data_IF_362363883419
#
_entry.id   IF_362363883419
#
_cell.length_a   1.000
_cell.length_b   1.000
_cell.length_c   1.000
_cell.angle_alpha   90.00
_cell.angle_beta   90.00
_cell.angle_gamma   90.00
#
_symmetry.space_group_name_H-M   'P 1'
#
loop_
_entity.id
_entity.type
_entity.pdbx_description
1 polymer ?
#
# COMPACT_ATOMS: atom_id res chain seq x y z
N UNK A 1 -10.06 9.36 -6.56
CA UNK A 1 -8.56 8.23 -6.42
C UNK A 1 -9.78 7.31 -5.51
N UNK A 2 -10.31 5.94 -5.43
CA UNK A 2 -11.04 5.57 -4.64
C UNK A 2 -9.78 4.68 -3.93
N UNK A 3 -9.23 3.67 -4.52
CA UNK A 3 -8.52 2.90 -4.43
C UNK A 3 -6.96 3.02 -5.50
N UNK A 4 -5.99 2.45 -4.71
CA UNK A 4 -4.39 2.09 -4.93
C UNK A 4 -4.15 1.24 -5.18
N UNK A 5 -3.86 0.31 -7.17
CA UNK A 5 -3.52 -1.09 -7.05
C UNK A 5 -1.89 -1.09 -7.54
N UNK A 6 -1.17 -1.10 -6.89
CA UNK A 6 0.13 -1.28 -7.28
C UNK A 6 1.22 -1.78 -6.12
N UNK A 7 1.43 -3.01 -6.85
CA UNK A 7 2.91 -4.35 -6.12
C UNK A 7 3.25 -4.99 -7.45
N UNK A 8 4.64 -4.64 -7.59
CA UNK A 8 5.34 -4.92 -8.60
C UNK A 8 5.98 -6.60 -8.70
N UNK A 9 5.37 -7.06 -7.70
CA UNK A 9 5.81 -8.18 -7.47
C UNK A 9 4.77 -9.41 -7.86
N UNK A 10 3.49 -9.30 -7.73
CA UNK A 10 2.35 -9.62 -8.07
C UNK A 10 1.58 -9.03 -9.38
N UNK A 11 2.14 -8.22 -10.30
CA UNK A 11 1.97 -7.65 -11.91
C UNK A 11 1.86 -8.69 -12.70
N UNK A 12 0.85 -9.41 -13.24
CA UNK A 12 0.87 -10.68 -13.82
C UNK A 12 1.58 -10.14 -15.29
N UNK A 13 1.76 -10.47 -16.65
CA UNK A 13 1.57 -9.99 -17.32
C UNK A 13 0.21 -9.68 -18.34
N UNK A 14 0.47 -8.46 -19.07
CA UNK A 14 -0.60 -7.94 -19.80
C UNK A 14 -0.30 -7.27 -21.30
N UNK A 15 -1.31 -7.03 -22.14
CA UNK A 15 -0.56 -6.10 -23.03
C UNK A 15 -2.00 -5.81 -23.60
N UNK A 16 -1.17 -4.32 -23.88
CA UNK A 16 -2.27 -3.76 -24.70
C UNK A 16 -2.05 -3.10 -26.13
N UNK A 17 -2.76 -1.96 -26.84
CA UNK A 17 -1.50 -1.75 -28.26
C UNK A 17 0.09 -0.64 -27.45
N UNK A 18 0.97 -1.47 -28.97
CA UNK A 18 1.92 -0.65 -28.64
C UNK A 18 2.68 0.54 -28.08
N UNK A 19 1.46 1.74 -28.81
CA UNK A 19 2.05 3.61 -27.99
C UNK A 19 1.12 3.08 -26.70
N UNK A 20 -0.14 2.42 -26.22
CA UNK A 20 -0.33 2.29 -25.04
C UNK A 20 0.68 1.56 -24.13
N UNK A 21 0.98 0.64 -24.49
CA UNK A 21 2.67 -0.24 -23.29
C UNK A 21 3.06 0.81 -23.62
N UNK A 22 3.63 1.44 -23.98
CA UNK A 22 4.82 2.24 -23.97
C UNK A 22 4.61 3.80 -22.88
N UNK A 23 2.92 4.30 -23.10
CA UNK A 23 2.62 5.72 -21.88
C UNK A 23 2.29 4.59 -21.07
N UNK A 24 1.90 3.32 -20.83
CA UNK A 24 1.80 2.97 -19.48
C UNK A 24 3.21 2.52 -19.09
N UNK A 25 4.12 2.28 -19.71
CA UNK A 25 5.39 1.91 -18.72
C UNK A 25 6.25 3.56 -18.30
N UNK A 26 5.84 4.70 -19.54
CA UNK A 26 6.01 5.50 -18.60
C UNK A 26 5.43 6.26 -17.59
N UNK A 27 4.34 6.18 -17.57
CA UNK A 27 3.38 6.39 -16.70
C UNK A 27 3.43 5.70 -15.38
N UNK A 28 3.66 4.71 -15.33
CA UNK A 28 3.94 3.47 -14.38
C UNK A 28 5.74 3.82 -13.65
N UNK A 29 6.37 4.30 -14.38
CA UNK A 29 7.28 4.44 -14.26
C UNK A 29 7.45 6.01 -13.35
N UNK A 30 7.05 7.18 -13.81
CA UNK A 30 6.72 8.15 -13.11
C UNK A 30 5.80 7.83 -11.20
N UNK A 31 5.16 7.23 -11.21
CA UNK A 31 4.46 6.63 -10.65
C UNK A 31 5.49 6.13 -9.13
N UNK A 32 6.06 4.69 -9.92
CA UNK A 32 6.55 4.33 -9.06
C UNK A 32 8.27 4.85 -8.20
N UNK A 33 8.49 5.98 -8.86
CA UNK A 33 9.67 7.30 -8.92
C UNK A 33 9.03 7.99 -7.56
N UNK A 34 7.86 8.40 -7.93
CA UNK A 34 7.14 9.01 -6.83
C UNK A 34 6.77 8.52 -5.53
N UNK A 35 6.41 7.35 -5.61
CA UNK A 35 6.51 6.01 -4.19
C UNK A 35 7.52 5.93 -3.90
N UNK A 36 8.91 6.10 -4.16
CA UNK A 36 10.21 5.89 -3.40
C UNK A 36 10.84 7.48 -3.17
N UNK A 37 10.10 8.16 -3.72
CA UNK A 37 10.89 9.56 -3.05
C UNK A 37 11.05 9.37 -1.50
N UNK A 38 12.28 9.64 -0.88
CA UNK A 38 12.23 9.45 0.46
C UNK A 38 11.41 10.82 1.30
N UNK A 39 11.05 11.77 0.30
CA UNK A 39 10.31 13.01 1.24
C UNK A 39 8.76 12.76 1.22
N UNK A 40 8.70 11.77 0.39
CA UNK A 40 7.35 11.49 0.42
C UNK A 40 6.80 10.27 0.96
N UNK A 41 7.84 9.43 2.29
CA UNK A 41 8.12 8.28 2.81
C UNK A 41 7.57 8.70 4.45
N UNK A 42 7.10 7.53 5.03
CA UNK A 42 7.25 8.12 6.77
C UNK A 42 8.01 6.52 7.18
N UNK A 43 8.64 6.52 7.58
CA UNK A 43 9.37 5.34 8.13
C UNK A 43 8.81 5.14 9.96
N UNK A 44 8.91 4.34 10.57
CA UNK A 44 8.75 3.56 11.72
C UNK A 44 9.68 2.60 12.29
N UNK A 45 10.05 2.61 13.39
CA UNK A 45 10.42 0.91 13.52
C UNK A 45 9.69 0.53 14.91
N UNK A 46 9.39 -0.81 13.90
CA UNK A 46 8.22 -1.68 14.70
C UNK A 46 8.69 -2.35 16.54
N UNK A 47 8.75 -1.61 17.45
CA UNK A 47 8.66 -2.60 18.57
C UNK A 47 7.90 -3.61 18.82
N UNK A 48 8.85 -4.92 19.72
CA UNK A 48 7.32 -5.80 20.03
C UNK A 48 6.17 -5.36 20.76
N UNK A 49 5.61 -6.21 20.70
CA UNK A 49 3.99 -5.61 20.85
C UNK A 49 3.07 -3.84 20.47
N UNK A 50 3.85 -3.48 18.99
CA UNK A 50 3.54 -1.90 18.72
C UNK A 50 2.48 -3.36 17.27
N UNK A 51 1.43 -2.37 17.42
CA UNK A 51 0.31 -2.55 16.02
C UNK A 51 0.50 -1.50 15.42
N UNK A 52 0.31 -1.63 13.73
CA UNK A 52 0.40 -0.75 13.00
C UNK A 52 -0.94 -0.96 11.79
N UNK A 53 -1.82 -0.33 11.56
CA UNK A 53 -3.01 -0.43 11.60
C UNK A 53 -3.29 1.05 10.05
N UNK A 54 -3.48 0.55 9.23
CA UNK A 54 -3.55 1.29 8.27
C UNK A 54 -4.58 1.08 7.18
N UNK A 55 -4.89 1.91 5.65
CA UNK A 55 -5.82 1.92 4.98
C UNK A 55 -5.04 1.18 3.81
N UNK A 56 -4.88 -0.11 3.43
CA UNK A 56 -4.75 -0.72 2.17
C UNK A 56 -4.87 -0.18 1.04
N UNK A 57 -6.27 0.47 0.75
CA UNK A 57 -6.23 1.04 -0.51
C UNK A 57 -6.02 2.24 -0.92
N UNK A 58 -5.44 2.62 0.04
CA UNK A 58 -4.26 4.23 0.00
C UNK A 58 -3.05 4.20 -0.07
N UNK A 59 -2.59 3.78 1.22
CA UNK A 59 -1.11 3.40 1.61
C UNK A 59 -0.62 2.34 1.21
N UNK A 60 0.66 2.96 0.06
CA UNK A 60 1.82 1.86 -0.07
C UNK A 60 2.29 1.79 1.35
N UNK A 61 3.35 0.83 1.10
CA UNK A 61 3.57 0.12 2.53
C UNK A 61 5.16 -0.59 1.87
N UNK A 62 6.35 -0.54 2.77
CA UNK A 62 7.20 -1.33 2.60
C UNK A 62 8.17 -1.64 3.77
N UNK A 63 9.57 -1.96 3.33
CA UNK A 63 10.47 -2.00 5.08
C UNK A 63 11.80 -2.27 4.25
N UNK A 64 12.79 -1.82 5.04
CA UNK A 64 14.08 -1.88 5.18
C UNK A 64 14.58 -2.78 5.17
N UNK A 65 15.69 -2.89 4.41
CA UNK A 65 16.61 -4.07 4.38
C UNK A 65 16.55 -4.87 5.91
N UNK A 66 16.45 -5.86 6.09
CA UNK A 66 16.30 -6.69 7.64
C UNK A 66 17.93 -7.30 7.81
N UNK A 67 18.36 -7.60 8.47
CA UNK A 67 19.69 -7.82 9.43
C UNK A 67 19.06 -8.65 11.17
N UNK A 68 19.47 -9.88 11.57
CA UNK A 68 18.70 -10.35 12.45
C UNK A 68 17.62 -11.38 11.78
N UNK A 69 16.90 -11.84 13.47
CA UNK A 69 15.47 -12.08 13.44
C UNK A 69 14.38 -11.06 13.52
N UNK A 70 13.19 -11.68 12.79
CA UNK A 70 12.02 -10.52 13.15
C UNK A 70 10.92 -11.34 12.90
N UNK A 71 9.46 -11.60 13.92
CA UNK A 71 8.58 -11.87 13.54
C UNK A 71 7.41 -10.65 13.79
N UNK A 72 6.39 -10.94 12.27
CA UNK A 72 5.45 -9.92 12.52
C UNK A 72 3.91 -11.39 12.31
N UNK A 73 2.76 -10.36 13.48
CA UNK A 73 1.55 -11.04 12.37
C UNK A 73 1.04 -9.78 12.25
N UNK A 74 -0.10 -10.52 10.77
CA UNK A 74 -0.53 -10.04 10.05
C UNK A 74 -2.17 -10.51 9.88
N UNK A 75 -2.99 -9.39 9.64
CA UNK A 75 -4.26 -9.52 9.74
C UNK A 75 -5.18 -8.78 8.45
N UNK A 76 -6.20 -9.10 8.14
CA UNK A 76 -6.91 -7.78 7.39
C UNK A 76 -8.54 -7.64 7.32
N UNK A 77 -8.67 -6.90 7.81
CA UNK A 77 -10.41 -6.75 8.02
C UNK A 77 -10.96 -5.38 6.96
N UNK A 78 -12.16 -6.29 6.36
CA UNK A 78 -13.00 -5.57 5.53
C UNK A 78 -13.33 -4.19 5.67
N UNK A 79 -12.98 -3.34 4.51
CA UNK A 79 -13.29 -1.82 4.80
C UNK A 79 -14.68 -1.67 5.30
N UNK A 80 -15.78 -2.48 5.01
CA UNK A 80 -17.22 -2.18 5.11
C UNK A 80 -17.48 -2.21 6.36
N UNK A 81 -16.38 -3.45 6.69
CA UNK A 81 -17.15 -3.86 8.90
C UNK A 81 -16.16 -2.86 10.16
N UNK A 82 -15.15 -2.10 8.83
CA UNK A 82 -14.88 -1.05 9.94
C UNK A 82 -15.06 -0.27 9.89
N UNK A 83 -15.92 0.67 8.45
CA UNK A 83 -16.80 1.46 8.35
C UNK A 83 -18.26 1.54 9.10
N UNK A 84 -18.71 0.24 9.17
CA UNK A 84 -19.81 -0.31 9.98
C UNK A 84 -19.40 0.28 11.69
N UNK A 85 -18.55 -0.18 11.96
CA UNK A 85 -18.20 0.02 13.44
C UNK A 85 -18.20 1.86 13.83
N UNK A 86 -17.66 1.99 13.17
CA UNK A 86 -17.21 3.58 12.79
C UNK A 86 -18.92 4.36 12.92
N UNK A 87 -19.62 4.01 12.13
CA UNK A 87 -21.21 4.12 12.78
C UNK A 87 -21.99 3.97 13.27
N UNK A 88 -21.72 2.92 14.27
CA UNK A 88 -22.50 2.61 15.51
C UNK A 88 -21.55 3.33 16.48
N UNK A 89 -20.46 3.51 16.39
CA UNK A 89 -19.59 4.05 17.49
C UNK A 89 -19.37 6.30 17.07
N UNK A 90 -20.53 6.26 16.20
CA UNK A 90 -20.95 7.63 15.88
C UNK A 90 -19.81 8.42 15.54
N UNK A 91 -18.89 8.20 14.80
CA UNK A 91 -17.74 8.37 14.04
C UNK A 91 -17.73 9.19 13.05
N UNK A 92 -18.47 8.50 12.14
CA UNK A 92 -19.16 8.75 10.67
C UNK A 92 -20.14 8.54 10.68
N UNK A 93 -20.88 9.48 9.76
CA UNK A 93 -22.17 9.72 9.55
C UNK A 93 -22.64 8.20 9.03
#
# INVERSE_FOLDING_TARGET
VIQVSFNNHDRAPFRLENSEMICFYEAYGIFHNLANQVNRQFEICLEPGTVLTFDNWRLLHARSALTGYRQLCGGYHNREDFESRLRVESIIM
#
